data_IF_548455529068
#
_entry.id   IF_548455529068
#
_cell.length_a   1.000
_cell.length_b   1.000
_cell.length_c   1.000
_cell.angle_alpha   90.00
_cell.angle_beta   90.00
_cell.angle_gamma   90.00
#
_symmetry.space_group_name_H-M   'P 1'
#
loop_
_entity.id
_entity.type
_entity.pdbx_description
1 polymer ?
#
# COMPACT_ATOMS: atom_id res chain seq x y z
N UNK A 1 -0.19 23.39 9.06
CA UNK A 1 -0.89 21.44 9.23
C UNK A 1 -1.96 22.03 10.73
N UNK A 2 -1.42 22.64 11.54
CA UNK A 2 -2.48 22.57 13.08
C UNK A 2 -3.77 23.37 12.33
N UNK A 3 -4.01 23.90 11.70
CA UNK A 3 -5.36 24.39 10.94
C UNK A 3 -6.22 22.94 10.48
N UNK A 4 -5.42 22.77 9.85
CA UNK A 4 -6.27 21.65 8.96
C UNK A 4 -6.61 20.30 9.73
N UNK A 5 -5.55 19.89 10.65
CA UNK A 5 -5.75 18.91 11.65
C UNK A 5 -7.35 19.57 12.55
N UNK A 6 -7.11 20.49 12.40
CA UNK A 6 -8.39 21.44 13.60
C UNK A 6 -9.56 21.16 12.78
N UNK A 7 -9.49 21.11 11.47
CA UNK A 7 -10.80 21.65 10.80
C UNK A 7 -11.29 19.87 9.85
N UNK A 8 -10.73 19.27 10.10
CA UNK A 8 -10.63 17.89 9.24
C UNK A 8 -10.91 16.65 10.32
N UNK A 9 -12.19 15.96 9.90
CA UNK A 9 -12.42 14.54 10.42
C UNK A 9 -11.71 13.70 10.10
N UNK A 10 -11.19 13.43 8.57
CA UNK A 10 -10.15 12.25 8.31
C UNK A 10 -8.77 12.98 7.71
N UNK A 11 -7.65 12.09 7.95
CA UNK A 11 -6.60 13.18 7.63
C UNK A 11 -5.75 11.37 7.31
N UNK A 12 -5.20 11.99 5.97
CA UNK A 12 -4.34 11.12 5.24
C UNK A 12 -3.04 11.36 5.56
N UNK A 13 -2.25 10.73 5.80
CA UNK A 13 -0.84 10.46 5.78
C UNK A 13 0.03 9.88 4.44
N UNK A 14 -0.03 10.64 3.47
CA UNK A 14 0.60 10.49 2.27
C UNK A 14 2.18 11.42 2.22
N UNK A 15 3.05 10.44 2.62
CA UNK A 15 4.70 10.63 2.93
C UNK A 15 5.32 9.71 2.37
N UNK A 16 7.02 10.05 1.99
CA UNK A 16 7.53 9.27 1.29
C UNK A 16 7.90 8.56 2.31
N UNK A 17 8.73 7.26 1.87
CA UNK A 17 9.02 5.96 2.54
C UNK A 17 10.37 5.34 2.49
N UNK A 18 11.18 6.14 2.33
CA UNK A 18 12.29 5.76 1.96
C UNK A 18 13.16 4.52 2.06
N UNK A 19 13.88 3.22 1.14
CA UNK A 19 14.42 2.52 1.80
C UNK A 19 16.28 3.27 2.57
N UNK A 20 16.17 2.50 3.68
CA UNK A 20 17.81 3.20 4.31
C UNK A 20 18.75 1.60 3.94
N UNK A 21 19.79 1.91 4.42
CA UNK A 21 21.48 1.38 3.72
C UNK A 21 21.10 -0.18 3.89
N UNK A 22 20.51 -0.25 4.91
CA UNK A 22 20.01 -2.02 5.41
C UNK A 22 18.79 -2.32 4.78
N UNK A 23 18.19 -1.84 4.02
CA UNK A 23 16.99 -2.54 3.24
C UNK A 23 16.26 -2.08 4.47
N UNK A 24 15.83 -1.56 5.36
CA UNK A 24 14.40 -1.07 6.34
C UNK A 24 14.10 0.00 5.56
N UNK A 25 12.46 0.59 6.24
CA UNK A 25 11.98 1.66 5.65
C UNK A 25 12.03 2.70 6.77
N UNK A 26 12.63 3.70 6.17
CA UNK A 26 13.06 4.98 6.98
C UNK A 26 11.04 5.47 7.24
N UNK A 27 10.36 5.47 8.33
CA UNK A 27 9.68 5.72 9.15
C UNK A 27 9.20 7.10 9.71
N UNK A 28 11.05 8.13 9.59
CA UNK A 28 10.73 9.34 10.24
C UNK A 28 9.58 10.21 9.75
N UNK A 29 9.79 10.15 8.88
CA UNK A 29 8.41 11.50 8.10
C UNK A 29 6.70 10.89 8.14
N UNK A 30 6.48 9.31 8.69
CA UNK A 30 5.47 8.94 9.47
C UNK A 30 5.07 9.55 10.85
N UNK A 31 6.53 8.90 11.43
CA UNK A 31 6.40 9.71 13.03
C UNK A 31 6.46 11.40 12.99
N UNK A 32 6.88 11.85 12.30
CA UNK A 32 6.84 13.23 12.06
C UNK A 32 5.51 13.57 12.31
N UNK A 33 4.44 13.07 11.26
CA UNK A 33 3.27 14.00 10.77
C UNK A 33 2.20 13.11 11.93
N UNK A 34 2.50 12.02 12.56
CA UNK A 34 1.73 11.52 13.31
C UNK A 34 1.53 12.88 14.87
N UNK A 35 3.31 12.57 15.04
CA UNK A 35 3.21 13.99 16.19
C UNK A 35 2.49 14.75 16.15
N UNK A 36 2.95 15.71 14.56
CA UNK A 36 2.18 16.96 14.30
C UNK A 36 0.60 16.96 14.47
N UNK A 37 0.08 15.36 14.34
CA UNK A 37 -1.29 15.38 14.19
C UNK A 37 -1.51 15.66 15.77
N UNK A 38 -0.99 14.61 16.00
CA UNK A 38 -1.33 14.92 17.67
C UNK A 38 -1.37 15.95 18.38
N UNK A 39 -0.08 16.79 18.20
CA UNK A 39 0.10 18.28 18.80
C UNK A 39 -1.44 18.95 18.56
N UNK A 40 -1.63 18.86 17.52
CA UNK A 40 -2.84 19.90 16.62
C UNK A 40 -4.21 18.86 17.34
N UNK A 41 -4.73 18.29 17.52
CA UNK A 41 -5.86 16.91 17.80
C UNK A 41 -6.62 17.68 19.38
N UNK A 42 -7.36 18.26 18.64
CA UNK A 42 -9.04 18.84 19.58
C UNK A 42 -9.93 18.12 20.20
N UNK A 43 -10.85 17.34 18.58
CA UNK A 43 -11.21 16.38 18.83
C UNK A 43 -10.98 14.92 18.19
N UNK A 44 -12.10 13.85 17.86
CA UNK A 44 -11.86 13.10 17.10
C UNK A 44 -12.01 12.85 16.04
N UNK A 45 -10.34 12.02 15.40
CA UNK A 45 -9.76 12.46 14.67
C UNK A 45 -9.56 10.68 13.92
N UNK A 46 -10.22 10.66 12.61
CA UNK A 46 -9.66 9.37 11.75
C UNK A 46 -8.05 9.44 10.89
N UNK A 47 -7.08 8.72 11.23
CA UNK A 47 -6.01 8.80 10.93
C UNK A 47 -5.72 7.58 10.26
N UNK A 48 -5.45 8.18 8.84
CA UNK A 48 -4.90 6.97 7.90
C UNK A 48 -3.98 7.06 6.98
N UNK A 49 -3.25 6.11 7.39
CA UNK A 49 -2.38 5.76 6.23
C UNK A 49 -2.14 5.22 5.10
N UNK A 50 -1.91 5.77 4.23
CA UNK A 50 -1.99 5.81 2.70
C UNK A 50 -0.67 5.23 2.22
N UNK A 51 0.63 5.53 2.96
CA UNK A 51 1.72 5.08 2.36
C UNK A 51 1.97 3.76 2.06
N UNK A 52 3.02 3.42 1.74
CA UNK A 52 3.34 1.75 2.02
C UNK A 52 4.42 1.72 2.54
N UNK A 53 4.14 1.09 4.03
CA UNK A 53 4.60 0.54 5.37
C UNK A 53 4.81 -0.79 5.36
N UNK A 54 6.04 -0.91 6.56
CA UNK A 54 6.07 -2.57 7.02
C UNK A 54 5.43 -2.50 7.75
N UNK A 55 4.53 -3.98 7.79
CA UNK A 55 3.61 -4.55 9.07
C UNK A 55 3.99 -4.15 10.31
N UNK A 56 2.98 -3.36 11.25
CA UNK A 56 2.98 -2.80 12.16
C UNK A 56 3.52 -1.19 12.40
N UNK A 57 3.32 -0.68 11.39
CA UNK A 57 3.31 0.47 10.94
C UNK A 57 2.08 1.46 11.90
N UNK A 58 1.16 1.01 11.53
CA UNK A 58 -0.11 1.17 12.37
C UNK A 58 -0.10 1.30 14.14
N UNK A 59 0.12 0.15 14.37
CA UNK A 59 0.62 0.27 15.66
C UNK A 59 1.79 1.03 16.21
N UNK A 60 2.93 1.92 15.43
CA UNK A 60 3.90 2.51 15.99
C UNK A 60 2.55 4.00 15.76
N UNK A 61 2.17 3.75 14.84
CA UNK A 61 0.99 5.39 14.48
C UNK A 61 0.52 5.68 16.02
N UNK A 62 -0.26 4.87 15.98
CA UNK A 62 -1.06 4.57 17.33
C UNK A 62 -0.60 5.02 18.73
N UNK A 63 0.66 4.51 18.93
CA UNK A 63 1.96 4.72 19.84
C UNK A 63 2.46 6.32 20.00
N UNK A 64 2.80 6.40 18.95
CA UNK A 64 3.05 8.15 18.50
C UNK A 64 2.28 9.17 18.98
N UNK A 65 0.77 8.84 18.45
CA UNK A 65 -0.06 9.95 18.62
C UNK A 65 -0.82 9.35 20.18
N UNK A 66 -0.72 8.44 21.17
CA UNK A 66 -0.98 8.53 21.75
C UNK A 66 -0.04 9.21 23.17
N UNK A 67 1.54 8.71 22.82
CA UNK A 67 2.60 9.75 23.67
C UNK A 67 2.63 10.98 23.49
N UNK A 68 1.62 11.46 22.31
CA UNK A 68 1.88 13.44 22.00
C UNK A 68 0.82 13.98 22.09
N UNK A 69 -0.27 13.64 22.19
CA UNK A 69 -1.84 13.73 21.95
C UNK A 69 -1.74 14.98 23.65
N UNK A 70 -2.01 16.04 23.46
CA UNK A 70 -2.17 16.68 24.90
C UNK A 70 -3.49 17.03 24.87
N UNK A 71 -4.23 16.77 24.33
CA UNK A 71 -5.83 16.16 24.69
C UNK A 71 -6.24 14.94 25.38
N UNK A 72 -7.20 14.95 25.25
CA UNK A 72 -7.86 13.28 25.91
C UNK A 72 -9.26 13.34 24.44
N UNK A 73 -8.85 13.54 23.39
CA UNK A 73 -9.41 13.35 22.33
C UNK A 73 -8.90 11.77 21.60
N UNK A 74 -10.20 11.28 21.55
CA UNK A 74 -10.17 9.64 20.82
C UNK A 74 -10.03 10.02 19.42
N UNK A 75 -9.55 8.79 18.77
CA UNK A 75 -8.99 8.87 17.69
C UNK A 75 -8.54 6.98 17.00
N UNK A 76 -8.89 6.97 15.99
CA UNK A 76 -8.92 5.77 15.04
C UNK A 76 -7.12 5.65 14.29
N UNK A 77 -6.50 4.80 13.90
CA UNK A 77 -5.77 4.60 12.80
C UNK A 77 -6.39 3.73 12.18
N UNK A 78 -6.17 3.55 10.55
CA UNK A 78 -6.77 3.10 9.78
C UNK A 78 -5.62 2.92 8.51
N UNK A 79 -4.82 1.42 8.29
CA UNK A 79 -4.12 1.60 7.08
C UNK A 79 -5.03 1.44 6.08
N UNK A 80 -4.65 2.02 5.09
CA UNK A 80 -5.07 1.83 3.52
C UNK A 80 -4.37 2.19 2.41
N UNK A 81 -3.65 1.21 2.29
CA UNK A 81 -2.31 1.39 1.32
C UNK A 81 -2.80 1.29 -0.03
N UNK A 82 -2.15 2.15 -1.06
CA UNK A 82 -2.52 2.13 -2.70
C UNK A 82 -1.99 1.03 -3.50
N UNK A 83 -2.49 1.07 -4.56
CA UNK A 83 -2.05 0.18 -5.55
C UNK A 83 -1.80 0.66 -6.96
N UNK A 84 -1.36 1.62 -6.81
CA UNK A 84 -1.28 2.21 -8.25
C UNK A 84 -0.33 2.46 -8.73
N UNK A 85 -0.43 2.65 -10.22
CA UNK A 85 0.80 1.75 -11.06
C UNK A 85 1.97 3.15 -11.83
N UNK A 86 2.93 3.37 -11.57
CA UNK A 86 3.92 4.49 -12.41
C UNK A 86 3.12 4.64 -13.78
N UNK A 87 2.73 6.38 -14.24
CA UNK A 87 2.16 6.66 -15.38
C UNK A 87 0.85 6.43 -15.16
N UNK A 88 0.23 5.90 -14.62
CA UNK A 88 -1.14 5.15 -14.33
C UNK A 88 -1.94 5.95 -12.73
N UNK A 89 -1.06 6.68 -12.14
CA UNK A 89 -1.41 6.71 -10.94
C UNK A 89 -3.23 7.23 -10.99
N UNK A 90 -3.39 7.98 -11.97
CA UNK A 90 -4.95 8.79 -11.72
C UNK A 90 -5.87 7.89 -12.23
N UNK A 91 -5.80 7.20 -12.95
CA UNK A 91 -6.29 6.48 -13.83
C UNK A 91 -6.83 5.46 -12.73
N UNK A 92 -5.61 4.59 -11.95
CA UNK A 92 -6.17 3.70 -11.43
C UNK A 92 -6.45 3.86 -9.66
N UNK A 93 -6.53 5.19 -9.55
CA UNK A 93 -7.41 6.01 -8.42
C UNK A 93 -8.67 6.30 -8.77
N UNK A 94 -9.11 6.28 -9.78
CA UNK A 94 -10.13 6.58 -10.21
C UNK A 94 -10.87 5.38 -10.31
N UNK A 95 -10.42 4.40 -10.90
CA UNK A 95 -10.65 3.28 -11.47
C UNK A 95 -10.05 1.79 -10.26
N UNK A 96 -10.36 1.88 -9.23
CA UNK A 96 -9.72 0.85 -9.00
C UNK A 96 -9.97 -0.32 -8.94
N UNK A 97 -9.13 -1.53 -8.60
CA UNK A 97 -9.21 -2.95 -9.19
C UNK A 97 -10.40 -2.94 -7.39
N UNK A 98 -9.80 -2.96 -6.22
CA UNK A 98 -10.51 -3.12 -5.33
C UNK A 98 -9.69 -1.86 -4.20
N UNK A 99 -10.33 -1.59 -2.95
CA UNK A 99 -9.83 -0.47 -1.80
C UNK A 99 -9.61 -1.49 -0.38
N UNK A 100 -8.48 -1.06 -0.12
CA UNK A 100 -8.21 -1.96 1.30
C UNK A 100 -8.14 -1.29 2.52
N UNK A 101 -9.42 -1.37 3.33
CA UNK A 101 -9.06 -0.66 4.66
C UNK A 101 -9.13 -1.61 6.06
N UNK A 102 -7.54 -0.88 6.56
CA UNK A 102 -7.19 -2.23 7.71
C UNK A 102 -7.26 -1.16 9.15
N UNK A 103 -8.41 -1.33 10.11
CA UNK A 103 -8.92 -0.80 10.82
C UNK A 103 -9.16 -1.86 12.31
N UNK A 104 -8.99 -1.58 13.63
CA UNK A 104 -9.32 -1.81 14.67
C UNK A 104 -10.74 -1.97 15.47
N UNK A 105 -11.19 -0.83 14.69
CA UNK A 105 -12.69 -0.31 15.57
C UNK A 105 -13.77 -0.30 14.52
N UNK A 106 -15.03 -0.49 14.74
CA UNK A 106 -15.89 -0.15 13.60
C UNK A 106 -16.48 1.42 13.32
N UNK A 107 -15.82 2.29 14.02
CA UNK A 107 -15.92 3.57 14.45
C UNK A 107 -15.78 4.22 12.50
N UNK A 108 -14.08 3.83 12.01
CA UNK A 108 -13.93 4.72 11.21
C UNK A 108 -14.55 3.98 9.97
N UNK A 109 -15.02 2.62 10.01
CA UNK A 109 -15.59 2.62 8.59
C UNK A 109 -16.74 2.94 7.90
N UNK A 110 -17.41 3.81 8.34
CA UNK A 110 -18.51 4.65 8.27
C UNK A 110 -18.18 5.54 7.36
N UNK A 111 -16.68 6.29 7.57
CA UNK A 111 -16.22 7.89 7.44
C UNK A 111 -15.87 7.15 6.33
N UNK A 112 -14.79 6.00 6.39
CA UNK A 112 -14.04 5.20 5.08
C UNK A 112 -14.93 4.77 4.03
N UNK A 113 -16.31 4.12 3.93
CA UNK A 113 -17.17 4.05 3.27
C UNK A 113 -17.45 4.92 2.34
N UNK A 114 -17.94 6.50 2.92
CA UNK A 114 -18.60 7.46 2.94
C UNK A 114 -17.49 7.95 1.92
N UNK A 115 -16.43 8.23 1.81
CA UNK A 115 -14.99 8.49 0.93
C UNK A 115 -14.80 7.55 -0.34
N UNK A 116 -15.09 6.48 -0.19
CA UNK A 116 -14.96 5.24 -1.17
C UNK A 116 -15.87 5.03 -2.33
N UNK A 117 -16.93 5.30 -1.83
CA UNK A 117 -18.36 4.49 -2.28
C UNK A 117 -18.57 5.36 -3.66
N UNK A 118 -18.31 6.93 -4.00
CA UNK A 118 -18.03 7.41 -5.41
C UNK A 118 -17.09 6.15 -6.47
N UNK A 119 -16.33 5.54 -5.98
CA UNK A 119 -15.49 5.12 -6.58
C UNK A 119 -15.51 3.72 -7.14
N UNK A 120 -17.02 3.24 -6.41
CA UNK A 120 -17.63 2.35 -7.27
C UNK A 120 -17.11 1.12 -7.53
N UNK A 121 -16.00 0.79 -6.49
CA UNK A 121 -14.81 -0.53 -6.59
C UNK A 121 -15.20 -1.26 -5.35
N UNK A 122 -14.94 -2.99 -5.49
CA UNK A 122 -15.21 -3.42 -4.33
C UNK A 122 -14.11 -3.11 -3.04
N UNK A 123 -14.50 -2.69 -1.48
CA UNK A 123 -14.00 -2.43 -0.58
C UNK A 123 -13.56 -3.85 0.71
N UNK A 124 -12.19 -3.73 0.80
CA UNK A 124 -12.10 -4.34 1.66
C UNK A 124 -11.83 -4.35 2.95
N UNK A 125 -12.62 -5.10 3.87
CA UNK A 125 -12.34 -4.21 5.35
C UNK A 125 -11.82 -5.49 5.99
N UNK A 126 -10.56 -5.08 6.75
CA UNK A 126 -9.98 -6.10 7.44
C UNK A 126 -9.32 -5.21 8.53
N UNK A 127 -7.99 -6.24 9.64
CA UNK A 127 -7.42 -5.84 10.05
C UNK A 127 -6.19 -4.73 9.60
N UNK A 128 -5.50 -3.73 10.83
CA UNK A 128 -4.60 -2.98 9.85
C UNK A 128 -3.04 -3.80 9.60
N UNK A 129 -2.68 -5.15 10.30
CA UNK A 129 -1.70 -5.89 10.01
C UNK A 129 -1.66 -6.66 8.44
N UNK A 130 -3.05 -6.85 8.02
CA UNK A 130 -3.65 -7.37 6.96
C UNK A 130 -3.88 -6.71 6.14
N UNK A 131 -4.20 -5.67 6.28
CA UNK A 131 -4.17 -4.41 5.31
C UNK A 131 -2.18 -4.21 4.63
N UNK A 132 -1.70 -3.69 5.44
CA UNK A 132 -0.41 -3.68 5.51
C UNK A 132 0.21 -4.69 4.88
N UNK A 133 0.02 -6.04 5.28
CA UNK A 133 0.67 -7.09 4.41
C UNK A 133 0.34 -7.47 2.95
N UNK A 134 -1.03 -6.87 2.50
CA UNK A 134 -2.19 -6.84 1.42
C UNK A 134 -0.93 -6.50 0.64
N UNK A 135 -0.41 -5.13 0.61
CA UNK A 135 0.00 -4.20 -0.50
C UNK A 135 1.51 -5.36 -0.47
N UNK A 136 1.99 -5.36 0.52
CA UNK A 136 3.86 -6.13 0.03
C UNK A 136 3.07 -7.14 -0.68
N UNK A 137 2.75 -8.40 -0.18
CA UNK A 137 2.25 -9.35 -0.69
C UNK A 137 1.86 -9.61 -2.19
N UNK A 138 1.08 -8.31 -2.40
CA UNK A 138 0.40 -8.15 -3.87
C UNK A 138 2.11 -7.88 -5.07
N UNK A 139 2.67 -6.60 -4.00
CA UNK A 139 3.84 -6.01 -5.07
C UNK A 139 5.29 -7.51 -5.27
N UNK A 140 5.21 -8.00 -4.27
CA UNK A 140 5.86 -9.28 -4.05
C UNK A 140 5.68 -10.33 -5.32
N UNK A 141 4.33 -10.68 -5.39
CA UNK A 141 3.82 -11.60 -6.63
C UNK A 141 4.02 -11.12 -7.31
N UNK A 142 3.83 -9.79 -7.94
CA UNK A 142 3.73 -9.45 -8.94
C UNK A 142 5.52 -9.92 -9.66
N UNK A 143 6.46 -9.00 -8.64
CA UNK A 143 7.69 -9.40 -8.79
C UNK A 143 8.10 -10.76 -9.10
N UNK A 144 7.63 -11.42 -8.43
CA UNK A 144 7.50 -12.95 -9.05
C UNK A 144 7.05 -13.04 -10.18
N UNK A 145 6.43 -13.30 -10.44
CA UNK A 145 6.00 -13.08 -11.50
C UNK A 145 7.03 -13.14 -13.05
N UNK A 146 7.46 -11.62 -12.79
CA UNK A 146 8.50 -11.57 -13.94
C UNK A 146 9.78 -12.41 -13.89
N UNK A 147 10.25 -12.52 -12.59
CA UNK A 147 11.83 -13.47 -12.10
C UNK A 147 11.59 -14.78 -12.57
N UNK A 148 10.03 -15.24 -12.86
CA UNK A 148 9.51 -16.33 -13.01
C UNK A 148 9.88 -16.40 -14.40
N UNK A 149 9.00 -15.39 -15.64
CA UNK A 149 9.22 -15.23 -16.75
C UNK A 149 10.34 -15.54 -17.04
N UNK A 150 11.42 -14.85 -16.71
CA UNK A 150 12.90 -14.63 -16.87
C UNK A 150 13.63 -15.93 -16.57
N UNK A 151 13.32 -16.61 -15.88
CA UNK A 151 13.88 -18.02 -16.06
C UNK A 151 13.47 -18.96 -17.38
N UNK A 152 12.30 -18.73 -17.18
CA UNK A 152 11.38 -19.93 -18.24
C UNK A 152 12.47 -18.95 -19.14
N UNK A 153 12.38 -17.64 -19.84
CA UNK A 153 13.10 -17.26 -20.50
C UNK A 153 14.63 -18.30 -21.28
N UNK A 154 15.40 -18.31 -20.66
CA UNK A 154 16.76 -18.63 -20.13
C UNK A 154 16.11 -20.50 -20.56
N UNK A 155 15.23 -21.41 -20.55
CA UNK A 155 14.78 -22.45 -21.10
C UNK A 155 14.23 -22.38 -21.76
N UNK A 156 13.77 -21.48 -22.52
CA UNK A 156 13.31 -21.45 -24.20
C UNK A 156 14.86 -20.79 -25.17
N UNK A 157 15.52 -20.39 -24.71
CA UNK A 157 17.15 -20.09 -25.36
C UNK A 157 18.06 -21.40 -25.69
N UNK A 158 17.76 -22.31 -24.39
CA UNK A 158 18.26 -23.66 -24.28
C UNK A 158 17.72 -24.65 -25.34
N UNK A 159 16.22 -24.79 -25.34
CA UNK A 159 15.27 -25.53 -25.97
C UNK A 159 14.55 -24.95 -27.47
N UNK A 160 15.36 -23.51 -27.70
CA UNK A 160 14.50 -23.07 -29.06
C UNK A 160 13.27 -22.76 -28.77
N UNK A 161 12.59 -22.70 -28.00
CA UNK A 161 10.97 -22.57 -27.55
C UNK A 161 11.17 -20.70 -27.65
N UNK A 162 9.92 -20.67 -27.99
CA UNK A 162 9.90 -19.07 -27.91
C UNK A 162 8.86 -18.37 -26.30
N UNK A 163 9.59 -17.65 -25.32
CA UNK A 163 8.94 -17.40 -24.56
C UNK A 163 8.21 -16.59 -24.32
N UNK A 164 7.20 -15.68 -25.71
CA UNK A 164 6.32 -14.49 -25.77
C UNK A 164 5.38 -16.08 -26.16
N UNK A 165 5.30 -17.25 -26.97
CA UNK A 165 4.70 -17.81 -26.76
C UNK A 165 4.36 -18.81 -25.95
N UNK A 166 5.02 -18.92 -25.03
CA UNK A 166 4.98 -19.51 -23.84
C UNK A 166 4.20 -18.92 -22.50
N UNK A 167 4.66 -17.91 -22.32
CA UNK A 167 3.79 -17.30 -21.67
C UNK A 167 2.62 -16.67 -22.10
N UNK A 168 2.14 -16.56 -23.60
CA UNK A 168 0.99 -16.42 -23.93
C UNK A 168 0.10 -17.68 -23.77
N UNK A 169 0.94 -18.96 -23.57
CA UNK A 169 -0.24 -20.30 -23.43
C UNK A 169 -0.05 -20.55 -22.26
N UNK A 170 0.52 -20.70 -21.14
CA UNK A 170 0.10 -20.63 -19.21
C UNK A 170 -0.19 -19.64 -19.39
N UNK A 171 -0.76 -17.95 -19.45
CA UNK A 171 -1.06 -17.18 -19.33
C UNK A 171 -2.79 -17.14 -19.46
N UNK A 172 -3.05 -17.59 -20.21
CA UNK A 172 -4.41 -18.27 -21.04
C UNK A 172 -4.98 -19.01 -19.88
N UNK A 173 -4.47 -19.66 -19.09
CA UNK A 173 -5.32 -20.12 -17.51
C UNK A 173 -5.39 -19.36 -16.70
N UNK A 174 -6.60 -19.06 -16.14
CA UNK A 174 -7.18 -17.69 -15.33
C UNK A 174 -6.56 -18.11 -13.74
N UNK A 175 -5.94 -19.15 -13.71
CA UNK A 175 -5.83 -19.20 -12.29
C UNK A 175 -3.93 -18.43 -12.93
N UNK A 176 -3.49 -18.58 -13.80
CA UNK A 176 -1.70 -17.94 -13.99
C UNK A 176 -2.75 -16.26 -14.27
N UNK A 177 -3.07 -16.45 -15.64
CA UNK A 177 -2.64 -14.82 -16.03
C UNK A 177 -1.94 -14.32 -17.23
N UNK A 178 -1.91 -13.43 -17.60
CA UNK A 178 -0.98 -12.85 -18.75
C UNK A 178 0.04 -12.14 -18.17
N UNK A 179 -0.89 -11.07 -17.15
CA UNK A 179 -0.32 -9.86 -16.59
C UNK A 179 0.96 -10.23 -16.41
N UNK A 180 2.06 -9.44 -15.88
CA UNK A 180 3.31 -9.60 -15.66
C UNK A 180 4.37 -10.52 -15.85
N UNK A 181 3.71 -11.30 -16.82
CA UNK A 181 4.55 -12.39 -17.77
C UNK A 181 5.36 -12.38 -18.69
N UNK A 182 6.02 -11.01 -18.75
CA UNK A 182 6.81 -10.45 -19.95
C UNK A 182 8.20 -10.53 -19.55
N UNK A 183 8.65 -11.39 -20.47
CA UNK A 183 10.73 -11.49 -20.30
C UNK A 183 11.49 -10.58 -20.68
N UNK A 184 12.29 -10.00 -19.94
CA UNK A 184 12.60 -8.54 -19.65
C UNK A 184 14.40 -8.45 -19.02
N UNK A 185 14.73 -7.48 -18.98
CA UNK A 185 16.26 -7.46 -18.27
C UNK A 185 15.75 -7.50 -16.75
N UNK A 186 14.62 -7.93 -16.14
CA UNK A 186 14.10 -7.75 -14.75
C UNK A 186 12.85 -6.92 -15.01
N UNK A 187 12.95 -6.78 -13.26
CA UNK A 187 12.05 -5.43 -12.89
C UNK A 187 13.00 -4.45 -11.68
N UNK A 188 12.14 -3.32 -12.13
CA UNK A 188 12.70 -1.99 -11.31
C UNK A 188 11.98 -1.03 -10.88
N UNK A 189 12.08 0.15 -11.09
CA UNK A 189 11.16 1.13 -10.45
C UNK A 189 11.69 1.91 -8.80
N UNK A 190 11.25 2.55 -8.27
CA UNK A 190 10.79 3.22 -7.19
C UNK A 190 10.16 2.42 -5.80
N UNK A 191 9.28 1.52 -6.29
CA UNK A 191 8.53 0.80 -5.36
C UNK A 191 8.98 -1.10 -5.54
N UNK A 192 8.81 -2.17 -6.34
CA UNK A 192 9.08 -2.98 -6.13
C UNK A 192 10.79 -3.69 -5.27
N UNK A 193 11.52 -3.32 -5.59
CA UNK A 193 12.68 -3.21 -4.90
C UNK A 193 12.61 -2.55 -3.23
N UNK A 194 12.08 -1.63 -3.44
CA UNK A 194 11.94 -1.34 -1.80
C UNK A 194 10.61 -2.06 -0.99
N UNK A 195 9.75 -2.24 -1.53
CA UNK A 195 8.45 -2.89 -1.01
C UNK A 195 9.07 -4.73 -1.09
N UNK A 196 10.03 -5.17 -1.33
CA UNK A 196 10.51 -6.43 -1.53
C UNK A 196 11.51 -6.31 -0.38
N UNK A 197 12.36 -5.54 0.15
CA UNK A 197 13.16 -6.09 1.46
C UNK A 197 12.51 -4.89 2.29
N UNK A 198 11.14 -4.55 2.52
CA UNK A 198 10.54 -4.06 3.57
C UNK A 198 9.62 -5.26 4.28
#
# INVERSE_FOLDING_TARGET
TAEGVEKSDVIFIAVPTPPLDDGSVDLSFIERVARDIADAMTSYKVVVDKSTVPVKTGEKVVGTIKRYCKSDSDFDVVSNPEFLREGFAVEDLMNPDRIVVGTRSEKPVAAMREIYEPFNAPIIFTDINSAELIKHAANSFLAMKISYINAVAVICEASGANVDEVANGIGMDERIGRRFLNASLGFGGSCFPKDLSA
#
